data_IF_985234033462
#
_entry.id   IF_985234033462
#
_cell.length_a   1.000
_cell.length_b   1.000
_cell.length_c   1.000
_cell.angle_alpha   90.00
_cell.angle_beta   90.00
_cell.angle_gamma   90.00
#
_symmetry.space_group_name_H-M   'P 1'
#
loop_
_entity.id
_entity.type
_entity.pdbx_description
1 polymer ?
#
# COMPACT_ATOMS: atom_id res chain seq x y z
N UNK A 1 -0.22 12.72 -19.89
CA UNK A 1 -0.36 12.94 -18.35
C UNK A 1 0.17 12.17 -17.62
N UNK A 2 1.13 12.18 -16.89
CA UNK A 2 1.79 11.11 -15.90
C UNK A 2 0.69 10.76 -14.66
N UNK A 3 0.58 9.18 -14.80
CA UNK A 3 -0.06 8.10 -13.85
C UNK A 3 0.37 8.85 -12.30
N UNK A 4 -0.77 9.51 -11.52
CA UNK A 4 -0.46 10.27 -9.93
C UNK A 4 0.08 8.69 -8.97
N UNK A 5 1.39 9.02 -8.11
CA UNK A 5 2.13 8.10 -7.39
C UNK A 5 0.88 7.13 -7.16
N UNK A 6 -0.16 7.87 -6.11
CA UNK A 6 -0.87 6.78 -5.13
C UNK A 6 -1.81 6.06 -6.63
N UNK A 7 -1.65 6.09 -7.22
CA UNK A 7 -2.35 5.55 -8.83
C UNK A 7 -2.00 4.21 -9.02
N UNK A 8 -0.60 4.67 -9.10
CA UNK A 8 0.31 3.59 -9.49
C UNK A 8 0.82 2.28 -8.34
N UNK A 9 0.69 3.22 -6.78
CA UNK A 9 0.54 2.03 -5.92
C UNK A 9 -0.41 0.95 -5.76
N UNK A 10 -1.70 1.26 -6.20
CA UNK A 10 -3.46 1.12 -5.95
C UNK A 10 -2.83 -0.15 -7.42
N UNK A 11 -2.30 -0.45 -8.29
CA UNK A 11 -2.12 -0.26 -9.58
C UNK A 11 -1.43 -1.82 -9.79
N UNK A 12 -0.44 -1.84 -8.80
CA UNK A 12 0.51 -2.69 -8.24
C UNK A 12 -0.54 -3.88 -7.42
N UNK A 13 -0.75 -3.27 -6.41
CA UNK A 13 -1.40 -4.22 -5.21
C UNK A 13 -2.53 -4.76 -5.97
N UNK A 14 -3.15 -3.95 -6.85
CA UNK A 14 -4.17 -4.78 -7.64
C UNK A 14 -3.24 -6.03 -8.63
N UNK A 15 -2.25 -5.89 -8.94
CA UNK A 15 -1.72 -6.92 -10.03
C UNK A 15 -1.05 -7.71 -8.88
N UNK A 16 -0.78 -7.81 -7.74
CA UNK A 16 0.06 -8.50 -6.91
C UNK A 16 -1.48 -9.34 -6.32
N UNK A 17 -2.58 -8.98 -6.06
CA UNK A 17 -3.86 -9.24 -6.00
C UNK A 17 -4.67 -10.59 -6.86
N UNK A 18 -3.88 -10.50 -7.94
CA UNK A 18 -4.10 -11.10 -9.07
C UNK A 18 -5.53 -10.63 -9.78
N UNK A 19 -5.99 -9.49 -9.26
CA UNK A 19 -7.29 -9.08 -9.64
C UNK A 19 -7.10 -8.48 -11.21
N UNK A 20 -8.42 -8.82 -11.73
CA UNK A 20 -8.67 -8.02 -13.57
C UNK A 20 -8.73 -6.73 -13.07
N UNK A 21 -9.13 -5.64 -14.20
CA UNK A 21 -9.55 -4.37 -13.83
C UNK A 21 -10.99 -4.48 -13.39
N UNK A 22 -11.55 -5.24 -14.52
CA UNK A 22 -13.05 -5.37 -14.36
C UNK A 22 -13.60 -6.15 -12.51
N UNK A 23 -12.41 -7.06 -12.16
CA UNK A 23 -12.75 -7.66 -10.70
C UNK A 23 -13.01 -6.67 -10.45
N UNK A 24 -11.83 -5.66 -9.72
CA UNK A 24 -11.19 -4.91 -8.96
C UNK A 24 -12.89 -3.41 -8.87
N UNK A 25 -12.75 -3.17 -10.24
CA UNK A 25 -13.76 -1.94 -10.76
C UNK A 25 -15.12 -2.11 -9.81
N UNK A 26 -15.70 -3.65 -9.97
CA UNK A 26 -16.86 -4.31 -9.77
C UNK A 26 -16.79 -4.66 -8.05
N UNK A 27 -15.84 -5.09 -7.83
CA UNK A 27 -16.14 -5.39 -6.30
C UNK A 27 -15.65 -3.67 -5.44
N UNK A 28 -15.11 -3.20 -6.22
CA UNK A 28 -15.14 -1.79 -5.22
C UNK A 28 -15.98 -0.47 -5.92
N UNK A 29 -17.01 -1.15 -6.29
CA UNK A 29 -18.23 -0.77 -6.59
C UNK A 29 -18.66 0.55 -7.46
N UNK A 30 -17.57 0.25 -8.64
CA UNK A 30 -17.38 1.54 -10.44
C UNK A 30 -17.56 0.61 -11.33
N UNK A 31 -17.88 1.22 -11.94
CA UNK A 31 -17.87 0.73 -13.83
C UNK A 31 -16.47 0.42 -14.25
N UNK A 32 -15.82 -0.16 -15.15
CA UNK A 32 -14.48 -0.91 -15.94
C UNK A 32 -14.60 0.71 -16.48
N UNK A 33 -15.12 1.39 -17.34
CA UNK A 33 -14.82 2.59 -17.93
C UNK A 33 -13.60 3.76 -17.03
N UNK A 34 -14.48 3.68 -15.78
CA UNK A 34 -14.61 4.87 -14.47
C UNK A 34 -12.84 4.51 -14.10
N UNK A 35 -12.73 3.34 -13.95
CA UNK A 35 -11.50 2.17 -13.21
C UNK A 35 -10.48 2.61 -14.21
N UNK A 36 -10.63 1.93 -15.05
CA UNK A 36 -9.64 2.91 -16.37
C UNK A 36 -9.23 3.61 -16.95
N UNK A 37 -10.18 4.89 -16.91
CA UNK A 37 -9.72 6.03 -16.71
C UNK A 37 -8.40 6.76 -15.80
N UNK A 38 -8.89 5.99 -15.13
CA UNK A 38 -8.30 6.26 -13.50
C UNK A 38 -7.18 5.86 -13.89
N UNK A 39 -7.00 4.14 -13.84
CA UNK A 39 -5.39 3.36 -14.29
C UNK A 39 -4.92 4.31 -15.16
N UNK A 40 -4.97 5.22 -16.52
CA UNK A 40 -4.42 5.53 -17.09
C UNK A 40 -4.28 6.83 -17.07
N UNK A 41 -4.84 8.08 -15.91
CA UNK A 41 -4.66 9.28 -15.33
C UNK A 41 -5.12 9.95 -16.68
N UNK A 42 -6.32 9.48 -16.95
CA UNK A 42 -7.13 10.63 -17.91
C UNK A 42 -8.39 10.86 -16.82
N UNK A 43 -8.44 10.32 -15.55
CA UNK A 43 -9.33 10.48 -14.45
C UNK A 43 -8.81 11.38 -13.18
N UNK A 44 -8.72 11.94 -12.12
CA UNK A 44 -8.43 11.98 -10.79
C UNK A 44 -9.31 10.70 -9.99
N UNK A 45 -8.75 10.48 -9.33
CA UNK A 45 -9.41 9.48 -7.95
C UNK A 45 -10.17 10.26 -6.95
N UNK A 46 -11.15 10.33 -6.76
CA UNK A 46 -12.00 10.87 -6.13
C UNK A 46 -12.10 10.24 -4.95
N UNK A 47 -11.71 10.54 -3.60
CA UNK A 47 -11.86 10.03 -2.28
C UNK A 47 -12.78 8.72 -2.21
N UNK A 48 -14.30 9.03 -2.48
CA UNK A 48 -14.39 7.60 -2.15
C UNK A 48 -14.52 6.26 -3.06
N UNK A 49 -14.03 6.74 -4.18
CA UNK A 49 -13.55 5.97 -4.96
C UNK A 49 -12.10 5.17 -4.69
N UNK A 50 -11.30 6.17 -3.91
CA UNK A 50 -9.89 5.88 -3.27
C UNK A 50 -10.43 5.06 -2.08
N UNK A 51 -11.18 4.58 -1.27
CA UNK A 51 -11.32 4.59 -0.01
C UNK A 51 -11.99 3.24 -0.33
N UNK A 52 -13.36 3.09 -1.40
CA UNK A 52 -13.59 1.68 -1.82
C UNK A 52 -12.30 0.55 -2.26
N UNK A 53 -11.93 1.59 -3.23
CA UNK A 53 -10.76 0.28 -3.57
C UNK A 53 -9.87 -0.30 -2.53
N UNK A 54 -9.38 0.89 -1.48
CA UNK A 54 -8.71 0.33 -0.16
C UNK A 54 -9.09 -0.85 0.37
N UNK A 55 -10.52 -1.10 0.81
CA UNK A 55 -11.34 -1.77 1.40
C UNK A 55 -11.57 -3.13 0.53
N UNK A 56 -11.44 -2.67 -0.69
CA UNK A 56 -11.76 -4.05 -1.90
C UNK A 56 -10.48 -5.01 -1.76
N UNK A 57 -8.85 -4.46 -1.69
CA UNK A 57 -7.79 -4.72 -1.71
C UNK A 57 -7.80 -5.15 -0.55
N UNK A 58 -7.58 -4.73 0.75
CA UNK A 58 -7.74 -4.80 1.84
C UNK A 58 -6.42 -4.60 2.76
N UNK A 59 -6.13 -3.06 2.42
CA UNK A 59 -5.07 -2.27 2.36
C UNK A 59 -5.16 -1.08 3.45
N UNK A 60 -4.12 -0.61 4.02
CA UNK A 60 -4.47 0.68 5.30
C UNK A 60 -3.45 1.76 3.82
N UNK A 61 -4.11 3.30 4.41
CA UNK A 61 -3.40 4.16 4.16
C UNK A 61 -1.53 4.11 3.70
N UNK A 62 -0.98 3.54 5.31
CA UNK A 62 0.08 3.65 5.39
C UNK A 62 0.56 2.30 4.14
N UNK A 63 -0.21 1.44 4.42
CA UNK A 63 0.39 0.27 3.19
C UNK A 63 0.79 1.34 1.89
N UNK A 64 -0.15 2.20 1.44
CA UNK A 64 -0.30 2.90 0.27
C UNK A 64 1.06 3.81 0.32
N UNK A 65 1.39 4.77 1.01
CA UNK A 65 1.98 5.33 1.67
C UNK A 65 3.37 4.86 1.21
N UNK A 66 3.78 4.17 2.05
CA UNK A 66 5.04 2.76 2.10
C UNK A 66 5.45 2.44 0.62
N UNK A 67 4.01 2.32 -0.43
CA UNK A 67 4.62 1.93 -1.46
C UNK A 67 5.00 3.27 -2.79
N UNK A 68 4.00 4.55 -2.20
CA UNK A 68 4.74 5.35 -3.06
C UNK A 68 5.77 6.14 -2.74
N UNK A 69 5.98 6.18 -1.46
CA UNK A 69 7.86 6.22 -1.14
C UNK A 69 8.86 5.41 -1.70
N UNK A 70 8.14 3.86 -1.96
CA UNK A 70 9.81 3.39 -2.49
C UNK A 70 9.67 1.77 -1.49
N UNK A 71 9.32 2.27 -0.38
CA UNK A 71 9.16 1.48 0.93
C UNK A 71 8.28 0.63 1.16
N UNK A 72 7.66 -0.25 -0.02
CA UNK A 72 6.81 -1.19 -0.47
C UNK A 72 7.23 -2.83 0.00
N UNK A 73 8.19 -2.49 -0.01
CA UNK A 73 8.85 -4.36 0.69
C UNK A 73 10.18 -3.82 1.89
N UNK A 74 10.17 -3.75 2.76
CA UNK A 74 10.77 -3.28 3.75
C UNK A 74 11.47 -5.53 4.18
N UNK A 75 12.44 -5.67 3.31
CA UNK A 75 13.16 -7.00 3.98
C UNK A 75 13.59 -7.35 5.17
N UNK A 76 13.41 -8.35 5.61
CA UNK A 76 14.37 -8.46 6.62
C UNK A 76 15.87 -7.87 6.91
N UNK A 77 16.61 -7.63 5.63
CA UNK A 77 18.01 -7.09 6.28
C UNK A 77 17.21 -5.34 5.82
N UNK A 78 16.58 -5.03 5.38
CA UNK A 78 16.25 -3.30 5.52
C UNK A 78 15.76 -2.83 6.82
N UNK A 79 15.25 -4.06 7.17
CA UNK A 79 14.67 -3.60 9.08
C UNK A 79 15.91 -3.25 8.99
N UNK A 80 16.70 -4.97 9.37
CA UNK A 80 17.99 -4.94 10.03
C UNK A 80 19.51 -3.34 10.01
N UNK A 81 18.81 -3.48 8.61
CA UNK A 81 19.92 -1.97 8.14
C UNK A 81 19.57 -0.77 8.55
N UNK A 82 18.30 -0.62 8.47
CA UNK A 82 17.91 0.84 9.34
C UNK A 82 18.22 0.57 10.71
N UNK A 83 18.01 -0.29 11.74
CA UNK A 83 18.20 -0.40 12.57
C UNK A 83 19.77 -0.05 13.20
N UNK A 84 20.45 0.21 12.55
CA UNK A 84 21.68 0.29 12.75
C UNK A 84 21.88 1.52 12.79
N UNK A 85 20.93 2.78 12.25
CA UNK A 85 20.66 4.27 12.35
C UNK A 85 20.40 4.70 13.96
N UNK A 86 19.70 3.59 14.78
CA UNK A 86 19.63 4.12 15.87
C UNK A 86 20.52 3.77 17.03
N UNK A 87 20.42 4.64 17.89
CA UNK A 87 21.24 4.30 18.94
C UNK A 87 20.82 3.30 19.61
N UNK A 88 21.58 2.93 20.72
CA UNK A 88 21.65 2.09 21.69
C UNK A 88 20.36 1.25 22.17
N UNK A 89 19.70 2.54 23.03
CA UNK A 89 18.41 2.68 23.74
C UNK A 89 17.45 2.61 22.59
N UNK A 90 17.01 3.14 21.82
CA UNK A 90 16.22 2.92 20.51
C UNK A 90 16.62 1.62 19.96
N UNK A 91 17.41 1.17 19.55
CA UNK A 91 17.30 -0.29 19.17
C UNK A 91 16.81 -1.08 20.42
N UNK A 92 17.47 -0.86 21.39
CA UNK A 92 16.35 -1.55 22.65
C UNK A 92 14.63 -1.64 22.61
N UNK A 93 14.32 -0.65 22.72
CA UNK A 93 12.83 -0.19 22.36
C UNK A 93 12.34 -0.92 21.46
N UNK A 94 12.56 -0.84 19.99
CA UNK A 94 12.65 -1.77 18.93
C UNK A 94 12.18 -2.95 19.03
N UNK A 95 13.74 -3.45 19.83
CA UNK A 95 13.32 -5.10 20.45
C UNK A 95 12.49 -5.15 21.05
N UNK A 96 12.21 -4.99 22.04
CA UNK A 96 11.26 -4.55 23.38
C UNK A 96 9.71 -4.52 22.39
N UNK A 97 9.41 -3.17 21.52
CA UNK A 97 8.43 -3.61 20.60
C UNK A 97 8.50 -5.07 19.83
N UNK A 98 9.08 -5.21 19.07
CA UNK A 98 9.07 -6.61 18.55
C UNK A 98 8.65 -7.86 19.22
N UNK A 99 9.39 -8.02 20.53
CA UNK A 99 9.02 -9.02 21.81
C UNK A 99 7.31 -8.88 21.85
N UNK A 100 6.99 -7.67 21.99
CA UNK A 100 5.69 -7.59 23.12
C UNK A 100 4.64 -7.85 21.82
N UNK A 101 4.90 -7.57 20.56
CA UNK A 101 4.01 -7.98 19.68
C UNK A 101 3.60 -9.40 19.30
N UNK A 102 4.72 -10.08 19.48
CA UNK A 102 5.24 -11.82 19.77
C UNK A 102 4.43 -12.28 20.80
N UNK A 103 3.74 -11.85 22.08
CA UNK A 103 3.29 -12.16 22.71
C UNK A 103 1.85 -12.22 23.00
N UNK A 104 1.35 -11.73 22.00
CA UNK A 104 -0.16 -11.37 21.97
C UNK A 104 -0.45 -12.06 20.46
N UNK A 105 0.25 -13.07 19.79
CA UNK A 105 -0.74 -14.43 19.07
C UNK A 105 -0.07 -15.53 20.01
#
# INVERSE_FOLDING_TARGET
MSQEPIVIALIERRKQANLSQEKLAFSSGMSLKTYQRIERGEADIKMSQYRSIMRTLKVTDLDVVLDVVGASQPTKADVAAASRLLSSEERMLLIKLILSVKKQQ
#
